data_IF_067504895036
#
_entry.id   IF_067504895036
#
_cell.length_a   1.000
_cell.length_b   1.000
_cell.length_c   1.000
_cell.angle_alpha   90.00
_cell.angle_beta   90.00
_cell.angle_gamma   90.00
#
_symmetry.space_group_name_H-M   'P 1'
#
loop_
_entity.id
_entity.type
_entity.pdbx_description
1 polymer ?
#
# COMPACT_ATOMS: atom_id res chain seq x y z
N UNK A 1 -53.71 11.28 11.90
CA UNK A 1 -52.82 10.18 11.50
C UNK A 1 -51.08 10.42 11.49
N UNK A 2 -50.77 10.21 13.00
CA UNK A 2 -49.14 10.45 12.97
C UNK A 2 -48.23 9.71 11.36
N UNK A 3 -47.80 10.63 10.27
CA UNK A 3 -46.31 10.04 9.74
C UNK A 3 -45.18 10.22 10.08
N UNK A 4 -45.02 8.51 10.61
CA UNK A 4 -43.77 8.34 11.48
C UNK A 4 -42.77 8.56 10.44
N UNK A 5 -42.18 9.54 9.91
CA UNK A 5 -41.09 9.61 9.34
C UNK A 5 -39.88 8.53 10.01
N UNK A 6 -40.00 7.61 9.97
CA UNK A 6 -38.38 6.28 10.25
C UNK A 6 -37.20 7.24 9.89
N UNK A 7 -36.63 8.15 10.48
CA UNK A 7 -35.42 8.78 10.40
C UNK A 7 -34.18 7.75 10.25
N UNK A 8 -33.48 7.96 9.39
CA UNK A 8 -32.83 6.84 8.46
C UNK A 8 -31.58 7.15 9.27
N UNK A 9 -31.63 6.87 10.24
CA UNK A 9 -29.96 7.43 11.27
C UNK A 9 -29.61 6.46 12.40
N UNK A 10 -30.68 5.15 12.27
CA UNK A 10 -29.81 4.11 12.97
C UNK A 10 -30.20 2.70 12.22
N UNK A 11 -29.56 2.20 11.41
CA UNK A 11 -29.63 0.67 10.68
C UNK A 11 -28.78 -0.12 11.81
N UNK A 12 -29.87 -0.83 12.09
CA UNK A 12 -28.87 -2.10 12.90
C UNK A 12 -28.70 -3.40 11.52
N UNK A 13 -27.73 -3.87 11.67
CA UNK A 13 -27.16 -5.08 10.84
C UNK A 13 -28.21 -6.16 10.27
N UNK A 14 -28.82 -6.41 8.91
CA UNK A 14 -29.44 -7.24 8.33
C UNK A 14 -28.75 -8.88 9.00
N UNK A 15 -29.11 -9.92 9.39
CA UNK A 15 -28.24 -11.02 9.41
C UNK A 15 -28.44 -11.42 7.98
N UNK A 16 -28.71 -11.24 7.20
CA UNK A 16 -28.72 -12.06 5.66
C UNK A 16 -28.75 -10.61 4.69
N UNK A 17 -28.71 -10.89 3.31
CA UNK A 17 -29.24 -10.50 1.89
C UNK A 17 -30.91 -10.10 2.39
N UNK A 18 -31.06 -11.56 1.88
CA UNK A 18 -32.46 -11.42 1.71
C UNK A 18 -33.69 -10.48 2.87
N UNK A 19 -33.05 -10.78 4.55
CA UNK A 19 -33.46 -9.78 5.61
C UNK A 19 -33.48 -8.65 4.95
N UNK A 20 -32.22 -7.55 4.07
CA UNK A 20 -31.72 -6.81 4.00
C UNK A 20 -33.08 -6.10 2.57
N UNK A 21 -33.04 -7.17 1.70
CA UNK A 21 -33.81 -6.70 0.97
C UNK A 21 -35.39 -6.62 1.05
N UNK A 22 -35.87 -7.06 1.54
CA UNK A 22 -36.96 -7.42 2.43
C UNK A 22 -37.19 -6.28 3.14
N UNK A 23 -36.25 -5.68 4.15
CA UNK A 23 -36.70 -4.51 5.20
C UNK A 23 -36.48 -3.30 3.83
N UNK A 24 -35.96 -3.05 2.74
CA UNK A 24 -35.12 -2.26 1.87
C UNK A 24 -36.71 -1.95 0.64
N UNK A 25 -37.34 -3.53 0.44
CA UNK A 25 -38.18 -3.05 -0.60
C UNK A 25 -39.55 -2.00 -0.93
N UNK A 26 -40.29 -1.52 0.27
CA UNK A 26 -41.01 -0.63 0.15
C UNK A 26 -40.90 0.94 0.26
N UNK A 27 -39.01 1.15 0.29
CA UNK A 27 -38.59 2.19 0.68
C UNK A 27 -38.54 3.34 -0.32
N UNK A 28 -39.55 4.18 0.06
CA UNK A 28 -39.54 5.85 -0.94
C UNK A 28 -38.11 6.82 -0.83
N UNK A 29 -37.56 7.08 -1.75
CA UNK A 29 -36.91 7.94 -1.92
C UNK A 29 -37.27 9.16 -1.46
N UNK A 30 -36.55 10.21 -0.47
CA UNK A 30 -36.63 11.01 0.34
C UNK A 30 -36.48 12.54 -0.28
N UNK A 31 -35.45 12.60 -1.42
CA UNK A 31 -35.26 13.55 -2.30
C UNK A 31 -34.84 13.08 -3.84
N UNK A 32 -35.58 13.43 -4.77
CA UNK A 32 -34.67 13.39 -6.08
C UNK A 32 -33.50 13.33 -6.29
N UNK A 33 -33.02 11.83 -6.61
CA UNK A 33 -31.47 11.62 -7.00
C UNK A 33 -30.64 12.48 -7.24
N UNK A 34 -29.54 13.13 -6.65
CA UNK A 34 -28.34 14.09 -7.16
C UNK A 34 -29.22 15.59 -6.35
N UNK A 35 -30.13 15.49 -6.30
CA UNK A 35 -30.59 17.13 -5.66
C UNK A 35 -30.11 17.26 -4.32
N UNK A 36 -30.12 16.66 -3.21
CA UNK A 36 -29.65 16.96 -1.91
C UNK A 36 -28.34 15.48 -1.66
N UNK A 37 -27.81 15.90 -0.70
CA UNK A 37 -27.16 14.87 0.06
C UNK A 37 -27.34 14.45 1.56
N UNK A 38 -27.44 13.11 1.70
CA UNK A 38 -28.09 12.67 3.16
C UNK A 38 -26.86 11.54 3.20
N UNK A 39 -26.05 11.45 4.68
CA UNK A 39 -25.38 10.25 5.24
C UNK A 39 -25.93 9.19 5.40
N UNK A 40 -25.89 8.09 4.74
CA UNK A 40 -26.11 6.80 5.00
C UNK A 40 -25.00 5.64 5.11
N UNK A 41 -25.09 4.89 6.45
CA UNK A 41 -24.16 3.61 6.32
C UNK A 41 -24.51 2.49 5.41
N UNK A 42 -25.90 2.86 5.29
CA UNK A 42 -26.55 1.92 3.94
C UNK A 42 -26.21 2.30 2.73
N UNK A 43 -25.66 3.09 1.81
CA UNK A 43 -25.50 3.69 0.91
C UNK A 43 -24.25 3.01 0.46
N UNK A 44 -23.39 2.93 1.62
CA UNK A 44 -21.72 1.66 1.43
C UNK A 44 -21.95 0.36 1.49
N UNK A 45 -23.28 -0.09 2.01
CA UNK A 45 -23.59 -1.35 2.39
C UNK A 45 -23.62 -1.53 0.79
N UNK A 46 -24.56 -0.88 0.42
CA UNK A 46 -25.41 -1.71 -1.05
C UNK A 46 -24.09 -1.28 -1.90
N UNK A 47 -23.35 -0.37 -2.34
CA UNK A 47 -22.16 -0.04 -2.44
C UNK A 47 -21.27 -1.07 -2.76
N UNK A 48 -20.69 -1.85 -1.67
CA UNK A 48 -19.95 -2.91 -1.42
C UNK A 48 -20.81 -4.41 -2.22
N UNK A 49 -21.84 -4.38 -2.28
CA UNK A 49 -22.86 -5.70 -2.16
C UNK A 49 -22.56 -5.40 -3.96
N UNK A 50 -23.32 -4.67 -4.61
CA UNK A 50 -23.18 -3.92 -6.06
C UNK A 50 -21.56 -4.17 -6.57
N UNK A 51 -20.28 -4.13 -5.94
CA UNK A 51 -18.91 -4.44 -6.01
C UNK A 51 -18.95 -5.90 -6.14
N UNK A 52 -19.12 -6.67 -4.87
CA UNK A 52 -19.33 -7.85 -4.50
C UNK A 52 -19.88 -8.50 -5.82
N UNK A 53 -20.89 -8.26 -6.38
CA UNK A 53 -21.76 -8.34 -7.13
C UNK A 53 -21.40 -8.45 -8.78
N UNK A 54 -21.25 -7.46 -9.12
CA UNK A 54 -20.26 -7.40 -10.38
C UNK A 54 -18.99 -7.86 -10.39
N UNK A 55 -18.44 -7.82 -9.30
CA UNK A 55 -17.06 -8.92 -9.58
C UNK A 55 -16.85 -10.25 -9.87
N UNK A 56 -18.53 -10.88 -9.45
CA UNK A 56 -18.26 -12.26 -8.52
C UNK A 56 -17.20 -12.69 -7.34
N UNK A 57 -16.79 -11.81 -6.62
CA UNK A 57 -15.82 -12.00 -5.25
C UNK A 57 -16.33 -11.12 -4.37
N UNK A 58 -15.77 -11.32 -3.33
CA UNK A 58 -16.37 -10.94 -1.55
C UNK A 58 -15.90 -9.65 -1.81
N UNK A 59 -16.32 -8.62 -1.15
CA UNK A 59 -16.06 -6.95 -0.85
C UNK A 59 -14.58 -7.28 -0.15
N UNK A 60 -15.08 -8.23 1.20
CA UNK A 60 -13.37 -8.19 1.65
C UNK A 60 -12.33 -8.45 0.84
N UNK A 61 -12.13 -9.17 -0.32
CA UNK A 61 -10.77 -9.34 -1.00
C UNK A 61 -10.54 -8.23 -1.49
N UNK A 62 -11.39 -7.02 -1.64
CA UNK A 62 -10.56 -5.56 -2.07
C UNK A 62 -10.15 -5.04 -0.85
N UNK A 63 -11.09 -4.89 0.35
CA UNK A 63 -10.28 -4.29 1.45
C UNK A 63 -8.94 -4.70 1.81
N UNK A 64 -8.90 -6.22 1.81
CA UNK A 64 -8.09 -6.77 2.04
C UNK A 64 -6.59 -6.25 1.36
N UNK A 65 -6.60 -6.36 -0.39
CA UNK A 65 -5.90 -5.62 -0.91
C UNK A 65 -5.43 -4.24 -1.07
N UNK A 66 -6.55 -3.28 -0.59
CA UNK A 66 -6.61 -2.34 0.01
C UNK A 66 -5.75 -1.69 0.95
N UNK A 67 -5.99 -2.69 1.58
CA UNK A 67 -5.46 -2.36 3.26
C UNK A 67 -3.70 -2.75 3.02
N UNK A 68 -3.79 -3.82 2.49
CA UNK A 68 -1.90 -4.25 2.28
C UNK A 68 -1.22 -3.43 1.51
N UNK A 69 -2.04 -2.51 0.17
CA UNK A 69 -1.08 -1.15 -0.40
C UNK A 69 -1.08 -0.40 0.69
N UNK A 70 -2.27 0.07 1.16
CA UNK A 70 -2.08 1.29 2.05
C UNK A 70 -0.68 1.18 3.44
N UNK A 71 -0.78 -0.31 3.97
CA UNK A 71 0.45 -0.87 4.78
C UNK A 71 1.90 -0.74 4.00
N UNK A 72 2.10 -1.14 2.82
CA UNK A 72 2.97 -1.18 2.10
C UNK A 72 3.55 -0.01 2.22
N UNK A 73 2.71 0.90 1.15
CA UNK A 73 3.37 2.39 1.47
C UNK A 73 3.80 2.70 2.42
N UNK A 74 3.04 2.79 4.00
CA UNK A 74 3.47 3.27 5.40
C UNK A 74 4.87 2.65 5.32
N UNK A 75 5.04 1.19 5.44
CA UNK A 75 6.07 0.48 5.76
C UNK A 75 7.28 0.95 4.34
N UNK A 76 7.37 1.08 3.33
CA UNK A 76 7.84 1.61 2.63
C UNK A 76 8.52 3.29 2.82
N UNK A 77 8.08 4.11 2.91
CA UNK A 77 7.91 5.31 3.53
C UNK A 77 9.15 5.35 4.55
N UNK A 78 8.24 4.40 5.95
CA UNK A 78 9.26 4.36 7.08
C UNK A 78 10.57 3.70 6.42
N UNK A 79 10.91 2.51 5.79
CA UNK A 79 11.99 2.13 5.28
C UNK A 79 12.57 3.19 4.82
N UNK A 80 12.07 3.90 3.68
CA UNK A 80 13.26 5.19 3.22
C UNK A 80 13.87 5.94 3.96
N UNK A 81 13.12 6.74 5.30
CA UNK A 81 13.14 7.43 6.05
C UNK A 81 14.14 6.62 7.08
N UNK A 82 14.11 5.11 7.22
CA UNK A 82 15.75 4.78 7.84
C UNK A 82 16.72 4.61 6.96
N UNK A 83 16.82 4.73 5.76
CA UNK A 83 17.03 4.00 4.73
C UNK A 83 18.80 4.10 4.92
N UNK A 84 18.97 5.88 5.19
CA UNK A 84 20.39 5.71 5.78
C UNK A 84 21.46 4.95 7.02
N UNK A 85 20.08 5.15 8.11
CA UNK A 85 20.62 4.42 9.32
C UNK A 85 20.89 2.72 9.19
N UNK A 86 20.29 2.26 8.04
CA UNK A 86 20.21 0.84 7.25
C UNK A 86 21.76 0.69 7.32
N UNK A 87 21.78 1.27 6.24
CA UNK A 87 23.20 1.55 5.69
C UNK A 87 24.37 1.85 5.93
N UNK A 88 24.51 2.79 7.36
CA UNK A 88 25.74 2.97 7.74
C UNK A 88 26.19 1.35 8.65
N UNK A 89 24.89 0.79 9.34
CA UNK A 89 25.66 -0.33 9.82
C UNK A 89 25.66 -1.22 9.21
N UNK A 90 25.62 -1.24 7.78
CA UNK A 90 26.56 -2.16 6.80
C UNK A 90 27.62 -1.60 6.31
N UNK A 91 28.13 -0.24 6.12
CA UNK A 91 28.98 0.28 5.19
C UNK A 91 30.30 -0.25 5.27
N UNK A 92 30.73 -1.47 6.09
CA UNK A 92 32.07 -2.48 6.40
C UNK A 92 30.91 -3.53 5.57
N UNK A 93 30.41 -3.71 5.23
CA UNK A 93 29.84 -5.36 4.79
C UNK A 93 30.29 -5.65 3.31
N UNK A 94 30.89 -6.72 2.49
CA UNK A 94 31.61 -6.66 1.52
C UNK A 94 30.41 -6.86 0.63
N UNK A 95 30.54 -6.90 -0.66
CA UNK A 95 28.97 -6.53 -1.60
C UNK A 95 28.37 -7.52 -1.53
N UNK A 96 29.32 -9.02 -1.53
CA UNK A 96 28.36 -10.69 -1.85
C UNK A 96 27.63 -11.18 -0.40
N UNK A 97 28.17 -10.23 0.80
CA UNK A 97 27.18 -10.27 1.64
C UNK A 97 25.95 -9.47 1.94
N UNK A 98 25.93 -8.25 0.57
CA UNK A 98 25.10 -7.16 1.04
C UNK A 98 23.88 -7.37 -0.14
N UNK A 99 24.66 -7.98 -1.62
CA UNK A 99 23.83 -7.80 -2.94
C UNK A 99 22.54 -8.79 -2.45
N UNK A 100 22.55 -10.30 -1.70
CA UNK A 100 21.24 -11.22 -1.73
C UNK A 100 20.49 -10.68 -0.55
N UNK A 101 20.70 -9.52 0.49
CA UNK A 101 20.26 -8.70 1.13
C UNK A 101 19.32 -8.21 0.82
N UNK A 102 19.36 -7.31 -0.50
CA UNK A 102 18.87 -6.78 -1.23
C UNK A 102 17.41 -7.75 -2.37
N UNK A 103 18.01 -8.41 -2.66
CA UNK A 103 17.08 -9.74 -3.41
C UNK A 103 15.84 -9.81 -2.70
N UNK A 104 15.07 -9.94 -1.50
CA UNK A 104 13.76 -9.64 -1.07
C UNK A 104 13.28 -8.55 -1.73
N UNK A 105 13.63 -7.29 -1.55
CA UNK A 105 13.17 -6.35 -1.92
C UNK A 105 12.72 -6.05 -3.60
N UNK A 106 13.62 -6.81 -4.57
CA UNK A 106 13.20 -7.48 -5.76
C UNK A 106 12.26 -7.97 -6.37
N UNK A 107 11.71 -8.74 -5.58
CA UNK A 107 10.33 -9.59 -5.72
C UNK A 107 9.21 -9.40 -6.24
N UNK A 108 9.00 -8.45 -5.39
CA UNK A 108 7.56 -7.98 -5.90
C UNK A 108 7.98 -6.95 -7.68
N UNK A 109 9.15 -5.60 -7.33
CA UNK A 109 9.00 -5.27 -8.65
C UNK A 109 9.05 -6.40 -9.57
N UNK A 110 9.69 -7.24 -9.86
CA UNK A 110 9.79 -8.41 -10.80
C UNK A 110 8.61 -9.36 -10.96
N UNK A 111 8.26 -9.55 -9.75
CA UNK A 111 6.50 -10.09 -10.15
C UNK A 111 5.49 -9.39 -10.79
N UNK A 112 5.58 -7.95 -10.59
CA UNK A 112 4.78 -6.88 -11.39
C UNK A 112 5.03 -7.07 -12.87
N UNK A 113 6.43 -6.69 -13.11
CA UNK A 113 6.90 -6.74 -14.78
C UNK A 113 6.76 -8.09 -15.02
N UNK A 114 6.10 -9.34 -14.69
CA UNK A 114 6.16 -10.63 -15.03
C UNK A 114 4.87 -10.78 -15.42
N UNK A 115 3.69 -10.39 -14.07
CA UNK A 115 2.68 -10.58 -14.38
C UNK A 115 2.14 -9.24 -15.41
N UNK A 116 2.33 -8.41 -15.54
CA UNK A 116 1.66 -7.17 -16.35
C UNK A 116 2.68 -7.10 -17.78
N UNK A 117 3.46 -7.77 -18.19
CA UNK A 117 4.60 -7.47 -19.19
C UNK A 117 4.68 -8.70 -19.44
N UNK A 118 4.78 -9.39 -19.02
CA UNK A 118 5.80 -10.58 -19.75
C UNK A 118 4.01 -11.34 -19.63
N UNK A 119 3.40 -11.89 -18.67
CA UNK A 119 2.79 -13.23 -18.90
C UNK A 119 1.59 -12.65 -20.00
N UNK A 120 1.09 -11.91 -20.25
CA UNK A 120 0.42 -11.61 -21.87
C UNK A 120 0.82 -11.97 -23.14
N UNK A 121 2.59 -11.75 -23.34
CA UNK A 121 3.18 -11.89 -24.12
C UNK A 121 3.58 -13.53 -24.61
N UNK A 122 3.13 -14.06 -23.34
CA UNK A 122 3.88 -15.87 -23.59
C UNK A 122 2.41 -16.30 -24.52
N UNK A 123 3.05 -17.16 -25.39
CA UNK A 123 2.24 -18.35 -26.29
C UNK A 123 1.19 -18.55 -26.15
N UNK A 124 0.36 -18.61 -26.92
CA UNK A 124 -1.29 -18.93 -26.39
C UNK A 124 -1.96 -18.06 -25.43
N UNK A 125 -1.53 -17.10 -24.98
CA UNK A 125 -2.26 -16.04 -23.93
C UNK A 125 -3.19 -14.91 -24.84
N UNK A 126 -4.16 -15.16 -24.72
CA UNK A 126 -5.28 -13.76 -25.53
C UNK A 126 -5.58 -12.66 -25.03
N UNK A 127 -4.74 -12.51 -23.51
CA UNK A 127 -5.35 -11.66 -22.89
C UNK A 127 -3.92 -10.72 -23.20
N UNK A 128 -4.35 -9.40 -23.51
CA UNK A 128 -3.14 -7.90 -23.15
C UNK A 128 -2.98 -7.42 -22.13
N UNK A 129 -1.84 -6.87 -21.73
CA UNK A 129 -1.58 -6.31 -20.43
C UNK A 129 -2.65 -5.03 -20.09
N UNK A 130 -3.69 -4.82 -20.65
CA UNK A 130 -4.77 -3.63 -20.26
C UNK A 130 -5.69 -4.41 -19.90
N UNK A 131 -6.04 -5.51 -20.44
CA UNK A 131 -6.77 -6.46 -19.71
C UNK A 131 -6.96 -6.86 -18.43
N UNK A 132 -5.75 -7.37 -18.72
CA UNK A 132 -5.01 -7.97 -16.82
C UNK A 132 -5.08 -6.92 -16.40
N UNK A 133 -4.35 -5.78 -16.02
CA UNK A 133 -5.19 -4.57 -15.20
C UNK A 133 -6.20 -4.51 -14.82
N UNK A 134 -7.51 -4.43 -16.31
CA UNK A 134 -8.91 -4.24 -15.96
C UNK A 134 -9.31 -5.46 -15.33
N UNK A 135 -8.83 -6.91 -15.42
CA UNK A 135 -9.44 -8.13 -14.99
C UNK A 135 -9.48 -8.15 -13.09
N UNK A 136 -8.10 -7.41 -12.67
CA UNK A 136 -7.38 -7.42 -11.85
C UNK A 136 -7.33 -6.31 -11.19
N UNK A 137 -8.09 -5.08 -10.44
CA UNK A 137 -7.77 -3.47 -10.82
C UNK A 137 -7.11 -3.49 -9.30
N UNK A 138 -7.55 -4.12 -8.72
CA UNK A 138 -6.78 -3.87 -6.57
C UNK A 138 -5.70 -4.68 -6.79
N UNK A 139 -5.31 -5.88 -7.42
CA UNK A 139 -3.95 -6.25 -7.40
C UNK A 139 -3.27 -5.37 -8.11
N UNK A 140 -3.51 -5.62 -9.20
CA UNK A 140 -2.69 -4.61 -9.82
C UNK A 140 -2.26 -3.02 -9.27
N UNK A 141 -2.97 -2.46 -8.52
CA UNK A 141 -2.58 -1.42 -7.44
C UNK A 141 -1.32 -1.53 -6.64
N UNK A 142 -2.14 -2.18 -5.96
CA UNK A 142 -1.14 -3.13 -5.00
C UNK A 142 0.56 -3.58 -5.68
N UNK A 143 0.34 -4.48 -6.70
CA UNK A 143 1.37 -5.20 -6.90
C UNK A 143 2.56 -3.81 -7.87
N UNK A 144 1.59 -2.67 -7.99
CA UNK A 144 2.42 -1.48 -8.75
C UNK A 144 3.41 -0.71 -7.34
N UNK A 145 2.24 0.01 -6.63
CA UNK A 145 2.46 0.40 -5.39
C UNK A 145 3.84 -0.54 -4.58
N UNK A 146 3.59 -1.82 -4.53
CA UNK A 146 4.47 -2.46 -3.63
C UNK A 146 6.30 -2.00 -4.88
N UNK A 147 5.98 -2.31 -5.92
CA UNK A 147 7.14 -2.72 -6.98
C UNK A 147 7.56 -1.35 -7.00
N UNK A 148 6.79 0.02 -7.06
CA UNK A 148 7.70 1.10 -7.04
C UNK A 148 8.16 1.13 -5.53
N UNK A 149 7.81 1.05 -4.32
CA UNK A 149 8.30 0.95 -2.70
C UNK A 149 9.45 0.14 -2.71
N UNK A 150 9.62 -1.05 -3.84
CA UNK A 150 10.85 -1.81 -3.72
C UNK A 150 11.76 -1.28 -4.39
N UNK A 151 11.55 -1.06 -5.49
CA UNK A 151 12.57 -0.17 -6.19
C UNK A 151 13.05 0.81 -5.36
N UNK A 152 12.20 1.67 -5.08
CA UNK A 152 13.04 3.14 -4.55
C UNK A 152 13.54 2.81 -2.94
N UNK A 153 13.09 1.48 -2.34
CA UNK A 153 14.03 1.34 -1.67
C UNK A 153 15.17 1.00 -1.54
N UNK A 154 14.99 0.11 -2.37
CA UNK A 154 16.71 -0.93 -2.73
C UNK A 154 17.62 0.21 -3.66
N UNK A 155 16.93 1.19 -4.52
CA UNK A 155 17.88 2.54 -4.85
C UNK A 155 18.31 3.35 -3.88
N UNK A 156 17.12 3.66 -2.72
CA UNK A 156 17.82 4.47 -1.36
C UNK A 156 19.05 3.66 -0.65
N UNK A 157 18.98 2.72 -0.58
CA UNK A 157 19.47 1.52 0.17
C UNK A 157 21.07 1.47 -0.30
N UNK A 158 21.17 1.78 -1.62
CA UNK A 158 22.29 1.16 -2.63
C UNK A 158 23.18 2.86 -2.48
N UNK A 159 22.08 3.67 -2.70
CA UNK A 159 22.91 5.19 -3.13
C UNK A 159 23.51 5.52 -1.15
N UNK A 160 22.68 4.84 0.05
CA UNK A 160 23.30 5.73 1.21
C UNK A 160 24.55 4.81 1.88
N UNK A 161 24.41 3.53 1.15
CA UNK A 161 25.47 2.81 1.07
C UNK A 161 27.19 2.92 0.95
N UNK A 162 26.54 3.31 -0.43
CA UNK A 162 28.02 3.93 -1.46
C UNK A 162 28.37 5.22 -0.91
N UNK A 163 27.48 6.10 -0.46
CA UNK A 163 28.21 7.24 0.41
C UNK A 163 28.66 7.01 1.61
N UNK A 164 28.23 5.83 2.26
CA UNK A 164 28.88 5.48 3.69
C UNK A 164 30.12 4.80 3.47
N UNK A 165 30.02 4.30 2.26
CA UNK A 165 31.38 3.25 1.74
C UNK A 165 32.30 4.10 1.31
N UNK A 166 32.49 5.56 0.78
CA UNK A 166 33.22 6.35 -0.08
C UNK A 166 34.23 6.55 0.84
N UNK A 167 35.32 6.19 0.24
CA UNK A 167 36.42 6.70 1.01
C UNK A 167 37.09 8.26 1.33
N UNK A 168 37.07 9.02 2.54
CA UNK A 168 36.88 10.46 2.59
C UNK A 168 35.72 11.12 3.95
N UNK A 169 34.53 10.18 4.23
CA UNK A 169 33.86 10.61 5.04
C UNK A 169 34.17 10.60 6.43
N UNK A 170 35.34 10.51 6.75
CA UNK A 170 36.72 10.32 8.36
C UNK A 170 37.37 11.17 8.60
N UNK A 171 37.10 11.76 7.55
CA UNK A 171 38.57 12.76 7.57
C UNK A 171 38.33 14.13 8.00
N UNK A 172 36.66 14.24 8.39
CA UNK A 172 36.46 15.90 9.12
C UNK A 172 35.89 15.38 10.29
N UNK A 173 36.16 14.28 11.14
CA UNK A 173 35.52 13.95 12.43
C UNK A 173 36.35 14.08 13.14
N UNK A 174 37.79 14.09 13.16
CA UNK A 174 38.76 13.84 14.01
C UNK A 174 38.88 15.57 14.57
N UNK A 175 38.47 16.35 14.24
CA UNK A 175 39.05 17.80 14.55
C UNK A 175 37.90 18.47 15.65
N UNK A 176 37.11 17.41 16.48
CA UNK A 176 36.61 18.15 17.42
C UNK A 176 36.93 17.34 18.40
N UNK A 177 37.84 16.60 19.14
CA UNK A 177 38.02 16.33 20.35
C UNK A 177 39.51 17.39 20.73
N UNK A 178 39.51 17.87 21.27
CA UNK A 178 40.56 19.12 21.28
C UNK A 178 39.91 19.98 22.45
N UNK A 179 39.45 19.50 23.55
CA UNK A 179 39.41 20.07 24.75
C UNK A 179 38.98 19.10 26.28
N UNK A 180 39.99 18.65 26.52
CA UNK A 180 40.33 18.18 27.70
C UNK A 180 41.87 18.47 28.30
N UNK A 181 41.53 20.01 28.64
CA UNK A 181 42.64 20.48 29.78
C UNK A 181 42.36 19.71 30.99
N UNK A 182 44.00 18.92 31.07
CA UNK A 182 44.40 18.33 32.03
C UNK A 182 44.51 19.56 33.05
N UNK A 183 43.73 20.23 34.67
CA UNK A 183 44.25 21.28 35.30
C UNK A 183 44.56 19.96 36.37
N UNK A 184 46.22 19.66 36.49
CA UNK A 184 46.76 19.23 37.30
C UNK A 184 48.06 20.18 37.71
N UNK A 185 48.15 20.94 38.25
CA UNK A 185 49.48 21.18 38.59
C UNK A 185 48.68 22.56 39.79
N UNK A 186 48.80 22.97 40.95
CA UNK A 186 49.60 22.67 42.14
C UNK A 186 49.16 22.43 43.44
#
# INVERSE_FOLDING_TARGET
MASVSKSFTAFAPAGSLAEGVERTRDWSSESEPGTSYSYSNFNYAVAAHLVAEVSGRPFSEYLALGAATVAGLALGTLGLRRASRWAARRAAWPLWWFVPHLLPQLVVPTLAVLVFLVAPTLRGNTYTPAEVVRLFPSLAVLLTALGVVGMGLTAARVTAWLRAAAPGAGAGATVRKGRYSLVRAR
#
